data_IF_834712293583
#
_entry.id   IF_834712293583
#
_cell.length_a   1.000
_cell.length_b   1.000
_cell.length_c   1.000
_cell.angle_alpha   90.00
_cell.angle_beta   90.00
_cell.angle_gamma   90.00
#
_symmetry.space_group_name_H-M   'P 1'
#
loop_
_entity.id
_entity.type
_entity.pdbx_description
1 polymer ?
#
# COMPACT_ATOMS: atom_id res chain seq x y z
N UNK A 1 -0.13 1.93 5.83
CA UNK A 1 0.14 0.91 6.30
C UNK A 1 -0.68 -0.15 7.21
N UNK A 2 -1.42 1.10 8.64
CA UNK A 2 -2.40 0.77 9.69
C UNK A 2 -3.30 -0.17 8.89
N UNK A 3 -3.87 0.74 8.14
CA UNK A 3 -5.25 0.06 7.39
C UNK A 3 -4.97 -1.15 6.45
N UNK A 4 -3.61 -1.72 6.08
CA UNK A 4 -3.58 -2.72 5.13
C UNK A 4 -3.05 -3.77 6.54
N UNK A 5 -2.33 -3.76 7.68
CA UNK A 5 -2.66 -3.82 9.08
C UNK A 5 -3.83 -4.96 9.72
N UNK A 6 -4.81 -3.93 9.74
CA UNK A 6 -6.10 -3.91 9.79
C UNK A 6 -6.21 -5.07 9.17
N UNK A 7 -6.24 -4.81 7.77
CA UNK A 7 -6.78 -5.99 6.67
C UNK A 7 -6.25 -7.11 7.13
N UNK A 8 -5.10 -7.46 7.38
CA UNK A 8 -4.75 -8.49 7.42
C UNK A 8 -5.39 -9.02 8.37
N UNK A 9 -5.26 -8.29 9.65
CA UNK A 9 -6.19 -9.44 11.09
C UNK A 9 -7.66 -9.44 10.51
N UNK A 10 -8.53 -8.95 9.86
CA UNK A 10 -9.63 -9.11 9.37
C UNK A 10 -9.30 -10.74 8.75
N UNK A 11 -8.63 -10.81 7.71
CA UNK A 11 -8.17 -11.54 6.62
C UNK A 11 -7.60 -13.27 7.74
N UNK A 12 -6.89 -12.91 9.06
CA UNK A 12 -7.08 -14.33 9.75
C UNK A 12 -8.39 -14.83 10.87
N UNK A 13 -9.88 -14.04 10.61
CA UNK A 13 -10.92 -14.26 10.90
C UNK A 13 -11.23 -15.78 10.87
N UNK A 14 -11.70 -16.39 11.92
CA UNK A 14 -12.60 -17.61 12.05
C UNK A 14 -13.78 -17.38 11.11
N UNK A 15 -14.47 -16.73 11.31
CA UNK A 15 -15.87 -16.61 10.29
C UNK A 15 -15.75 -16.29 8.73
N UNK A 16 -16.68 -17.32 8.21
CA UNK A 16 -16.04 -17.16 6.77
C UNK A 16 -17.09 -16.17 6.26
N UNK A 17 -17.80 -15.20 6.85
CA UNK A 17 -18.51 -14.47 6.13
C UNK A 17 -17.24 -13.08 6.17
N UNK A 18 -16.58 -13.22 7.04
CA UNK A 18 -15.98 -11.96 7.45
C UNK A 18 -14.51 -12.25 6.20
N UNK A 19 -14.12 -13.53 6.07
CA UNK A 19 -13.21 -13.91 5.40
C UNK A 19 -13.25 -13.59 4.25
N UNK A 20 -14.71 -13.85 3.47
CA UNK A 20 -15.18 -13.66 2.12
C UNK A 20 -15.45 -12.22 1.79
N UNK A 21 -16.17 -11.47 2.98
CA UNK A 21 -15.59 -9.78 3.05
C UNK A 21 -14.25 -9.26 2.30
N UNK A 22 -13.38 -9.45 3.41
CA UNK A 22 -12.19 -9.28 3.05
C UNK A 22 -11.78 -9.57 1.92
N UNK A 23 -11.45 -10.68 1.53
CA UNK A 23 -11.52 -11.18 0.22
C UNK A 23 -12.37 -10.54 -1.28
N UNK A 24 -13.25 -9.92 -0.94
CA UNK A 24 -14.10 -9.40 -1.99
C UNK A 24 -13.89 -8.01 -2.29
N UNK A 25 -13.33 -7.45 -0.76
CA UNK A 25 -12.66 -5.99 -1.05
C UNK A 25 -11.00 -6.30 -1.55
N UNK A 26 -10.37 -6.94 -1.11
CA UNK A 26 -9.19 -6.94 -1.59
C UNK A 26 -9.09 -7.29 -3.23
N UNK A 27 -10.40 -7.85 -3.63
CA UNK A 27 -10.19 -8.21 -5.33
C UNK A 27 -10.89 -7.16 -5.97
N UNK A 28 -11.75 -6.44 -5.58
CA UNK A 28 -12.90 -5.01 -5.85
C UNK A 28 -11.74 -3.99 -6.04
N UNK A 29 -10.68 -3.79 -4.95
CA UNK A 29 -9.78 -2.72 -4.92
C UNK A 29 -8.57 -3.04 -6.45
N UNK A 30 -8.15 -4.43 -6.11
CA UNK A 30 -7.06 -4.79 -7.40
C UNK A 30 -7.79 -4.65 -8.91
N UNK A 31 -8.88 -4.69 -9.17
CA UNK A 31 -9.64 -5.17 -10.29
C UNK A 31 -9.33 -3.48 -10.81
N UNK A 32 -9.31 -2.33 -10.24
CA UNK A 32 -9.93 -1.22 -10.64
C UNK A 32 -8.54 -0.45 -10.76
N UNK A 33 -7.94 0.04 -12.03
CA UNK A 33 -6.47 0.91 -11.97
C UNK A 33 -6.18 2.02 -11.12
N UNK A 34 -5.53 2.10 -10.62
CA UNK A 34 -5.24 3.28 -9.51
C UNK A 34 -5.61 4.49 -9.72
N UNK A 35 -5.12 5.18 -11.18
CA UNK A 35 -5.49 6.76 -11.26
C UNK A 35 -7.27 6.84 -11.71
N UNK A 36 -8.00 5.42 -11.90
CA UNK A 36 -9.25 5.87 -11.93
C UNK A 36 -9.74 5.73 -10.60
N UNK A 37 -9.19 5.24 -9.51
CA UNK A 37 -9.84 5.55 -8.31
C UNK A 37 -9.60 6.93 -7.74
N UNK A 38 -8.75 7.16 -8.17
CA UNK A 38 -7.75 8.62 -7.33
C UNK A 38 -8.91 9.69 -8.26
N UNK A 39 -9.12 9.07 -9.41
CA UNK A 39 -10.33 10.35 -10.05
C UNK A 39 -11.56 10.19 -9.11
N UNK A 40 -12.30 9.02 -9.29
CA UNK A 40 -13.37 8.53 -8.51
C UNK A 40 -13.53 8.56 -7.45
N UNK A 41 -12.31 9.32 -6.40
CA UNK A 41 -12.51 9.69 -4.79
C UNK A 41 -12.37 10.88 -4.88
N UNK A 42 -11.66 11.67 -5.69
CA UNK A 42 -11.77 13.49 -5.83
C UNK A 42 -12.69 13.86 -6.38
N UNK A 43 -13.41 13.31 -7.58
CA UNK A 43 -14.21 13.86 -8.11
C UNK A 43 -15.68 13.19 -7.95
N UNK A 44 -16.06 12.09 -7.69
CA UNK A 44 -17.14 11.37 -7.58
C UNK A 44 -17.53 11.43 -6.26
N UNK A 45 -16.91 10.70 -5.44
CA UNK A 45 -17.05 10.82 -3.88
C UNK A 45 -17.79 12.01 -3.48
N UNK A 46 -17.23 12.94 -3.55
CA UNK A 46 -17.82 14.12 -2.84
C UNK A 46 -19.17 14.68 -3.55
N UNK A 47 -19.43 14.13 -5.17
CA UNK A 47 -20.72 14.63 -5.37
C UNK A 47 -21.75 13.70 -4.89
N UNK A 48 -20.87 12.47 -4.29
CA UNK A 48 -22.05 11.54 -3.67
C UNK A 48 -22.22 11.54 -2.31
N UNK A 49 -21.50 12.15 -1.60
CA UNK A 49 -21.16 12.15 -0.01
C UNK A 49 -21.69 13.97 0.29
N UNK A 50 -21.72 15.05 -0.94
CA UNK A 50 -21.96 16.27 -0.05
C UNK A 50 -20.54 16.66 0.72
N UNK A 51 -19.26 16.34 0.12
CA UNK A 51 -18.48 16.93 1.18
C UNK A 51 -16.97 16.87 0.01
N UNK A 52 -16.86 18.23 -0.04
CA UNK A 52 -15.19 18.67 -0.70
C UNK A 52 -13.92 17.89 0.09
N UNK A 53 -13.15 17.44 -1.09
CA UNK A 53 -11.51 17.25 -0.12
C UNK A 53 -11.14 18.30 -1.05
N UNK A 54 -9.60 18.09 -0.21
CA UNK A 54 -8.53 19.30 -0.95
C UNK A 54 -7.57 17.68 -1.66
N UNK A 55 -7.00 18.21 -2.84
CA UNK A 55 -6.16 17.30 -3.32
C UNK A 55 -5.23 16.33 -2.91
N UNK A 56 -4.70 17.21 -1.53
CA UNK A 56 -4.05 16.40 -0.55
C UNK A 56 -4.80 15.17 0.13
N UNK A 57 -5.52 15.74 0.45
CA UNK A 57 -6.85 14.72 1.35
C UNK A 57 -7.23 13.84 0.81
N UNK A 58 -7.36 13.84 -0.86
CA UNK A 58 -8.20 12.98 -1.52
C UNK A 58 -6.92 11.74 -1.96
N UNK A 59 -5.87 12.44 -2.33
CA UNK A 59 -4.54 11.60 -2.59
C UNK A 59 -4.64 10.49 -1.39
N UNK A 60 -4.31 11.02 -0.55
CA UNK A 60 -3.58 9.71 0.81
C UNK A 60 -4.47 9.13 1.08
N UNK A 61 -6.39 9.44 0.77
CA UNK A 61 -7.27 8.22 1.26
C UNK A 61 -7.26 7.23 -0.26
N UNK A 62 -7.05 7.63 -1.48
CA UNK A 62 -7.27 7.07 -2.60
C UNK A 62 -5.85 5.80 -2.58
N UNK A 63 -4.52 6.33 -2.22
CA UNK A 63 -3.41 5.91 -2.04
C UNK A 63 -3.60 4.70 -1.28
N UNK A 64 -4.07 5.55 0.25
CA UNK A 64 -3.82 4.52 1.25
C UNK A 64 -5.04 3.03 1.08
N UNK A 65 -6.44 3.42 0.28
CA UNK A 65 -7.33 2.43 0.25
C UNK A 65 -6.81 1.31 -1.21
N UNK A 66 -6.10 2.05 -2.23
CA UNK A 66 -4.69 1.29 -3.10
C UNK A 66 -3.90 0.29 -2.65
N UNK A 67 -3.12 0.48 -1.90
CA UNK A 67 -2.10 -0.16 -1.02
C UNK A 67 -2.18 -1.23 -0.29
N UNK A 68 -3.21 -0.46 0.54
CA UNK A 68 -3.67 -1.63 1.55
C UNK A 68 -4.04 -3.11 1.46
N UNK A 69 -4.73 -3.45 -0.26
CA UNK A 69 -4.42 -4.98 -0.24
C UNK A 69 -3.13 -5.77 -0.07
N UNK A 70 -2.11 -4.59 -0.91
CA UNK A 70 -0.65 -5.09 -0.97
C UNK A 70 0.02 -5.32 0.19
N UNK A 71 -0.34 -4.28 1.16
CA UNK A 71 0.65 -4.69 2.65
C UNK A 71 0.08 -5.41 3.12
N UNK A 72 -1.49 -5.70 3.17
CA UNK A 72 -2.08 -6.95 3.94
C UNK A 72 -1.47 -8.37 3.45
N UNK A 73 -1.24 -8.45 2.05
CA UNK A 73 -0.79 -9.78 1.61
C UNK A 73 0.59 -9.76 2.17
N UNK A 74 1.86 -8.77 2.32
CA UNK A 74 2.82 -8.76 2.99
C UNK A 74 2.92 -9.46 4.39
N UNK A 75 1.92 -8.75 5.15
CA UNK A 75 1.91 -9.50 6.45
C UNK A 75 1.56 -10.74 6.70
N UNK A 76 0.56 -11.16 5.69
CA UNK A 76 0.38 -12.44 5.62
C UNK A 76 0.81 -13.33 5.53
N UNK A 77 1.54 -12.89 4.08
CA UNK A 77 3.03 -13.92 3.70
C UNK A 77 4.07 -14.02 4.95
N UNK A 78 4.56 -13.02 5.07
CA UNK A 78 5.33 -13.04 5.98
C UNK A 78 5.06 -13.90 7.36
N UNK A 79 4.40 -14.03 7.80
CA UNK A 79 3.55 -14.55 8.89
C UNK A 79 3.66 -16.37 8.65
N UNK A 80 3.04 -16.33 7.14
CA UNK A 80 3.04 -17.85 6.66
C UNK A 80 4.21 -18.16 6.47
N UNK A 81 5.10 -17.61 5.69
CA UNK A 81 6.35 -18.01 6.05
C UNK A 81 7.26 -18.63 6.99
N UNK A 82 7.04 -18.47 7.94
CA UNK A 82 7.44 -18.66 9.08
C UNK A 82 7.32 -20.66 9.66
N UNK A 83 8.32 -21.00 9.73
CA UNK A 83 7.99 -22.38 9.52
C UNK A 83 7.20 -23.40 10.63
N UNK A 84 6.39 -23.95 10.47
CA UNK A 84 5.34 -24.39 11.08
C UNK A 84 6.22 -25.36 12.52
N UNK A 85 7.48 -25.97 12.16
CA UNK A 85 7.96 -26.86 13.25
C UNK A 85 8.72 -25.97 14.14
N UNK A 86 8.86 -24.66 14.07
CA UNK A 86 9.34 -23.34 15.29
C UNK A 86 8.07 -23.50 16.24
N UNK A 87 7.01 -23.13 15.50
CA UNK A 87 5.83 -23.25 16.55
C UNK A 87 5.65 -24.67 17.34
N UNK A 88 5.86 -25.63 16.68
CA UNK A 88 5.40 -27.37 17.24
C UNK A 88 6.78 -27.47 18.23
N UNK A 89 8.39 -26.89 17.89
CA UNK A 89 8.89 -26.90 19.06
C UNK A 89 8.72 -26.09 20.25
N UNK A 90 8.11 -24.80 20.35
CA UNK A 90 7.51 -24.30 20.92
C UNK A 90 6.31 -24.36 22.19
N UNK A 91 6.08 -25.37 20.82
CA UNK A 91 4.65 -26.28 21.81
C UNK A 91 4.91 -27.31 23.08
N UNK A 92 6.00 -28.55 22.54
CA UNK A 92 6.77 -29.15 22.83
C UNK A 92 7.88 -29.13 24.60
N UNK A 93 8.31 -27.67 24.39
CA UNK A 93 8.36 -27.40 25.53
C UNK A 93 7.63 -26.32 26.55
N UNK A 94 6.36 -26.04 25.92
CA UNK A 94 5.55 -25.76 27.33
C UNK A 94 5.37 -24.34 27.21
N UNK A 95 5.15 -24.00 25.94
CA UNK A 95 5.78 -22.50 25.49
C UNK A 95 3.75 -22.17 25.71
N UNK A 96 3.19 -21.16 25.85
CA UNK A 96 2.17 -20.47 25.55
C UNK A 96 1.72 -19.80 24.34
N UNK A 97 0.59 -20.12 24.01
CA UNK A 97 0.37 -19.35 22.57
C UNK A 97 1.65 -17.94 22.29
N UNK A 98 0.88 -17.01 23.40
CA UNK A 98 1.77 -15.53 23.39
C UNK A 98 3.09 -15.60 22.95
N UNK A 99 3.48 -16.70 24.53
CA UNK A 99 5.00 -16.39 23.91
C UNK A 99 5.69 -17.09 23.21
N UNK A 100 5.05 -18.05 22.41
CA UNK A 100 5.63 -18.24 20.96
C UNK A 100 5.37 -17.80 20.02
N UNK A 101 4.35 -16.85 19.96
CA UNK A 101 3.99 -15.75 19.14
C UNK A 101 5.22 -14.40 18.78
N UNK A 102 5.17 -13.95 20.33
CA UNK A 102 6.33 -13.26 20.47
C UNK A 102 7.80 -13.33 20.81
N UNK A 103 8.47 -14.88 20.88
CA UNK A 103 9.58 -14.81 20.79
C UNK A 103 9.90 -15.66 20.10
N UNK A 104 9.14 -16.43 18.59
CA UNK A 104 9.69 -17.23 17.86
C UNK A 104 8.97 -16.92 17.01
N UNK A 105 7.48 -16.57 16.65
CA UNK A 105 7.05 -16.51 14.70
C UNK A 105 7.18 -15.10 14.46
N UNK A 106 7.27 -13.53 15.45
CA UNK A 106 6.98 -12.55 15.75
C UNK A 106 8.31 -11.82 14.92
N UNK A 107 9.72 -12.51 15.59
CA UNK A 107 10.88 -12.07 15.13
C UNK A 107 10.89 -12.42 14.13
N UNK A 108 11.05 -14.06 13.58
CA UNK A 108 11.06 -14.45 12.28
C UNK A 108 10.59 -14.00 11.05
N UNK A 109 8.76 -13.50 11.28
CA UNK A 109 7.96 -12.49 10.24
C UNK A 109 8.33 -10.93 9.92
N UNK A 110 8.73 -10.70 10.88
CA UNK A 110 9.57 -9.01 10.58
C UNK A 110 10.74 -8.94 9.86
N UNK A 111 11.67 -10.06 9.71
CA UNK A 111 13.08 -10.17 8.96
C UNK A 111 12.62 -10.56 7.39
N UNK A 112 11.35 -11.08 7.54
CA UNK A 112 10.69 -11.75 5.92
C UNK A 112 9.60 -10.41 5.35
N UNK A 113 8.88 -9.61 6.61
CA UNK A 113 8.05 -8.57 6.04
C UNK A 113 8.70 -7.24 5.87
N UNK A 114 10.09 -6.75 7.12
CA UNK A 114 11.10 -5.73 6.35
C UNK A 114 11.09 -5.48 5.03
N UNK A 115 12.03 -6.04 4.38
CA UNK A 115 11.98 -5.84 3.23
C UNK A 115 11.12 -5.83 2.00
N UNK A 116 10.22 -6.63 2.13
CA UNK A 116 8.70 -6.89 1.40
C UNK A 116 8.45 -4.92 1.62
N UNK A 117 8.22 -4.54 3.19
CA UNK A 117 7.72 -3.34 3.06
C UNK A 117 8.46 -2.17 2.17
N UNK A 118 9.55 -2.17 2.49
CA UNK A 118 10.16 -1.59 2.30
C UNK A 118 10.16 -1.39 0.42
N UNK A 119 10.01 -2.47 -0.23
CA UNK A 119 10.17 -2.40 -1.48
C UNK A 119 8.84 -2.01 -2.16
N UNK A 120 7.32 -1.90 -1.30
CA UNK A 120 5.85 -1.56 -1.61
C UNK A 120 6.36 0.08 -0.96
N UNK A 121 7.13 0.32 0.24
CA UNK A 121 7.45 2.09 0.15
C UNK A 121 7.25 2.72 -1.09
N UNK A 122 8.96 1.98 -1.62
CA UNK A 122 9.28 2.70 -3.11
C UNK A 122 8.18 2.40 -4.22
N UNK A 123 7.43 1.46 -4.25
CA UNK A 123 6.67 1.31 -4.80
C UNK A 123 5.09 2.59 -5.00
N UNK A 124 4.96 2.64 -3.60
CA UNK A 124 4.03 3.99 -3.00
C UNK A 124 4.76 5.18 -3.28
N UNK A 125 5.44 5.48 -3.51
CA UNK A 125 6.70 6.77 -3.69
C UNK A 125 6.21 7.18 -5.12
N UNK A 126 6.43 5.42 -6.33
CA UNK A 126 6.50 6.21 -7.76
C UNK A 126 4.79 6.36 -7.97
N UNK A 127 3.55 6.01 -7.04
CA UNK A 127 2.26 5.81 -7.37
C UNK A 127 2.11 7.19 -6.83
N UNK A 128 2.80 7.53 -5.76
CA UNK A 128 2.38 9.38 -5.88
C UNK A 128 2.05 9.96 -6.89
N UNK A 129 2.92 9.88 -7.74
CA UNK A 129 3.30 10.91 -9.06
C UNK A 129 1.60 11.13 -9.42
N UNK A 130 0.40 9.86 -9.62
CA UNK A 130 -0.31 10.05 -10.18
C UNK A 130 -1.38 10.84 -9.63
N UNK A 131 -1.20 11.85 -8.34
CA UNK A 131 -2.01 12.28 -7.62
C UNK A 131 -1.96 14.02 -8.29
N UNK A 132 -0.56 14.37 -9.10
CA UNK A 132 -0.14 15.42 -10.03
C UNK A 132 -1.41 15.50 -11.23
N UNK A 133 -2.26 14.51 -11.09
CA UNK A 133 -3.77 14.84 -11.97
C UNK A 133 -4.68 15.39 -11.52
N UNK A 134 -4.77 15.37 -10.19
CA UNK A 134 -5.78 16.34 -9.31
C UNK A 134 -5.41 17.79 -8.64
N UNK A 135 -4.44 17.78 -9.44
CA UNK A 135 -3.78 19.12 -8.68
C UNK A 135 -3.44 19.29 -7.69
N UNK A 136 -2.41 18.48 -7.28
CA UNK A 136 -1.77 17.92 -6.00
C UNK A 136 0.06 18.59 -6.64
N UNK A 137 0.57 19.69 -5.80
CA UNK A 137 1.90 20.18 -6.33
C UNK A 137 3.15 18.87 -5.97
N UNK A 138 3.31 18.23 -7.19
CA UNK A 138 4.54 17.44 -6.99
C UNK A 138 5.08 17.16 -7.70
N UNK A 139 6.41 16.50 -8.11
CA UNK A 139 7.74 16.56 -8.99
C UNK A 139 7.38 16.52 -10.58
N UNK A 140 5.99 15.52 -10.52
CA UNK A 140 5.64 15.37 -11.47
C UNK A 140 4.95 16.36 -12.41
N UNK A 141 4.37 17.28 -11.41
CA UNK A 141 3.07 18.35 -11.60
C UNK A 141 4.34 19.30 -12.24
N UNK A 142 5.06 19.83 -11.03
CA UNK A 142 5.97 20.82 -11.66
C UNK A 142 6.89 20.46 -12.92
N UNK A 143 7.22 19.43 -13.22
CA UNK A 143 8.13 18.92 -14.63
C UNK A 143 7.07 19.18 -15.83
N UNK A 144 5.87 18.75 -15.59
CA UNK A 144 4.85 19.62 -16.15
C UNK A 144 4.36 20.66 -16.49
N UNK A 145 4.67 21.55 -15.89
CA UNK A 145 4.50 22.82 -15.76
C UNK A 145 5.53 23.98 -16.38
N UNK A 146 6.61 22.77 -16.26
CA UNK A 146 8.01 23.39 -17.02
C UNK A 146 8.33 23.25 -18.44
N UNK A 147 7.62 22.18 -18.90
CA UNK A 147 7.36 21.35 -20.35
C UNK A 147 6.46 22.33 -20.69
N UNK A 148 5.37 23.00 -20.23
CA UNK A 148 4.30 24.04 -21.06
C UNK A 148 5.04 25.22 -21.24
N UNK A 149 5.94 25.24 -19.88
CA UNK A 149 6.43 26.97 -19.87
C UNK A 149 7.61 27.16 -21.03
N UNK A 150 8.64 25.87 -20.88
CA UNK A 150 9.79 26.37 -21.77
C UNK A 150 9.93 25.32 -22.80
N UNK A 151 8.62 24.99 -23.24
CA UNK A 151 8.76 23.71 -24.61
C UNK A 151 9.79 22.87 -25.01
N UNK A 152 10.28 22.37 -23.79
CA UNK A 152 11.37 21.06 -23.64
C UNK A 152 11.27 20.09 -23.28
N UNK A 153 9.63 19.15 -23.45
CA UNK A 153 9.64 18.37 -22.77
C UNK A 153 10.66 17.14 -22.74
N UNK A 154 11.49 16.78 -23.71
CA UNK A 154 12.44 15.59 -23.72
C UNK A 154 13.58 16.02 -22.74
N UNK A 155 13.86 17.27 -22.41
CA UNK A 155 14.75 17.60 -20.94
C UNK A 155 14.44 17.31 -20.13
N UNK A 156 12.98 17.91 -19.91
CA UNK A 156 11.92 18.28 -17.87
C UNK A 156 11.93 15.86 -18.13
N UNK A 157 11.39 15.72 -18.94
CA UNK A 157 11.03 14.14 -18.72
C UNK A 157 12.36 13.40 -18.14
N UNK A 158 13.26 13.78 -19.18
CA UNK A 158 14.81 12.87 -18.65
C UNK A 158 15.10 12.92 -17.36
N UNK A 159 14.98 14.29 -16.71
CA UNK A 159 15.51 14.91 -15.42
C UNK A 159 14.39 14.21 -14.70
N UNK A 160 13.11 13.79 -14.70
CA UNK A 160 12.13 13.21 -13.89
C UNK A 160 12.42 12.14 -13.95
N UNK A 161 13.01 11.33 -14.98
CA UNK A 161 13.23 9.63 -15.12
C UNK A 161 14.37 9.68 -14.38
N UNK A 162 15.27 10.10 -14.13
CA UNK A 162 16.35 9.99 -13.60
C UNK A 162 16.11 10.24 -11.83
N UNK A 163 15.75 11.28 -11.72
CA UNK A 163 14.95 11.76 -10.62
C UNK A 163 14.24 10.65 -9.69
N UNK A 164 13.07 9.92 -10.85
CA UNK A 164 12.56 8.88 -9.76
C UNK A 164 13.18 7.70 -9.79
N UNK A 165 14.31 7.45 -10.86
CA UNK A 165 14.79 6.18 -10.96
C UNK A 165 16.41 6.06 -9.63
N UNK A 166 16.63 7.30 -8.88
CA UNK A 166 17.41 7.56 -7.94
C UNK A 166 16.67 6.91 -6.53
N UNK A 167 15.51 7.06 -6.74
CA UNK A 167 14.97 6.97 -5.13
C UNK A 167 14.54 5.49 -5.51
N UNK A 168 15.24 4.53 -6.35
CA UNK A 168 14.66 3.12 -6.52
C UNK A 168 16.21 2.37 -6.31
N UNK A 169 17.34 3.26 -6.21
CA UNK A 169 19.12 2.45 -5.79
C UNK A 169 19.06 2.50 -4.18
#
# INVERSE_FOLDING_TARGET
TLLGLAISMIGLSKSRLVKTLNISYIEIIRSVPVLVRILWIYYGLPVLMGINFTAFVAGIIALSICDSPFIAEIFRSGFEAVPKGQSEAGTSLGMSFFKRFRLITLPQAIKIILPALGNQFVYMLKMSSLVSIIGLDELTRKANELVVSQYRPLEMYTFLVLELSLIHI
#
